data_IF_913088779222
#
_entry.id   IF_913088779222
#
_cell.length_a   1.000
_cell.length_b   1.000
_cell.length_c   1.000
_cell.angle_alpha   90.00
_cell.angle_beta   90.00
_cell.angle_gamma   90.00
#
_symmetry.space_group_name_H-M   'P 1'
#
loop_
_entity.id
_entity.type
_entity.pdbx_description
1 polymer ?
#
# COMPACT_ATOMS: atom_id res chain seq x y z
N UNK A 1 -2.05 14.34 -23.55
CA UNK A 1 -1.56 15.05 -22.49
C UNK A 1 -1.72 14.85 -20.85
N UNK A 2 -0.70 14.29 -20.31
CA UNK A 2 -0.75 13.53 -19.18
C UNK A 2 -1.00 15.07 -18.20
N UNK A 3 -2.36 15.26 -17.48
CA UNK A 3 -2.94 16.21 -16.41
C UNK A 3 -2.01 16.08 -15.60
N UNK A 4 -1.13 16.90 -15.07
CA UNK A 4 -0.09 16.80 -13.20
C UNK A 4 -1.22 17.41 -12.67
N UNK A 5 -1.76 16.00 -12.18
CA UNK A 5 -2.98 16.10 -10.43
C UNK A 5 -1.94 17.11 -9.47
N UNK A 6 -2.90 18.07 -9.04
CA UNK A 6 -2.54 18.58 -7.86
C UNK A 6 -1.92 17.78 -6.57
N UNK A 7 -1.57 18.50 -5.90
CA UNK A 7 -1.47 17.10 -4.64
C UNK A 7 -2.56 17.16 -4.05
N UNK A 8 -3.76 18.36 -4.03
CA UNK A 8 -5.25 18.23 -3.38
C UNK A 8 -6.15 16.71 -4.01
N UNK A 9 -5.83 17.26 -5.70
CA UNK A 9 -6.47 16.11 -6.57
C UNK A 9 -5.86 14.75 -6.24
N UNK A 10 -4.49 14.80 -5.94
CA UNK A 10 -4.32 13.18 -5.23
C UNK A 10 -5.05 12.64 -3.89
N UNK A 11 -5.43 13.64 -2.89
CA UNK A 11 -6.25 13.09 -2.02
C UNK A 11 -7.58 13.29 -2.23
N UNK A 12 -8.04 13.73 -2.83
CA UNK A 12 -9.76 14.27 -3.19
C UNK A 12 -10.14 12.97 -4.29
N UNK A 13 -8.94 12.44 -5.17
CA UNK A 13 -9.27 10.99 -5.61
C UNK A 13 -8.87 9.69 -4.52
N UNK A 14 -8.10 9.64 -3.68
CA UNK A 14 -7.89 8.75 -2.08
C UNK A 14 -9.46 8.69 -1.67
N UNK A 15 -9.65 10.15 -1.17
CA UNK A 15 -11.09 9.83 -1.13
C UNK A 15 -12.43 9.65 -1.50
N UNK A 16 -12.25 9.98 -2.69
CA UNK A 16 -13.66 8.98 -3.85
C UNK A 16 -13.60 7.96 -3.61
N UNK A 17 -12.28 7.26 -3.88
CA UNK A 17 -12.02 5.63 -4.06
C UNK A 17 -12.63 4.94 -2.84
N UNK A 18 -11.95 6.10 -1.92
CA UNK A 18 -12.50 4.78 -0.76
C UNK A 18 -14.10 4.60 -0.59
N UNK A 19 -14.55 5.70 -0.49
CA UNK A 19 -16.12 5.79 -0.51
C UNK A 19 -16.64 4.91 -1.60
N UNK A 20 -16.69 4.74 -3.01
CA UNK A 20 -16.40 3.62 -4.12
C UNK A 20 -16.36 2.04 -3.60
N UNK A 21 -15.30 2.04 -2.84
CA UNK A 21 -14.90 0.83 -2.55
C UNK A 21 -16.03 0.27 -1.33
N UNK A 22 -16.11 1.32 -0.31
CA UNK A 22 -17.20 1.03 0.47
C UNK A 22 -18.21 0.83 0.68
N UNK A 23 -18.79 0.81 -0.83
CA UNK A 23 -20.59 1.00 -1.05
C UNK A 23 -20.27 -0.33 -1.99
N UNK A 24 -19.56 -0.56 -2.83
CA UNK A 24 -19.00 -2.17 -3.38
C UNK A 24 -18.58 -3.27 -2.75
N UNK A 25 -18.01 -3.10 -1.86
CA UNK A 25 -17.18 -4.13 -1.27
C UNK A 25 -17.72 -4.37 0.51
N UNK A 26 -18.68 -5.02 0.66
CA UNK A 26 -19.40 -4.94 2.11
C UNK A 26 -18.41 -6.06 3.20
N UNK A 27 -17.84 -6.95 3.02
CA UNK A 27 -16.54 -7.41 3.55
C UNK A 27 -15.95 -6.53 3.83
N UNK A 28 -15.23 -5.50 3.47
CA UNK A 28 -14.03 -5.03 3.86
C UNK A 28 -14.77 -3.43 4.50
N UNK A 29 -16.20 -2.92 4.20
CA UNK A 29 -16.56 -2.30 5.40
C UNK A 29 -15.97 -1.75 6.63
N UNK A 30 -15.88 -2.77 7.33
CA UNK A 30 -15.35 -1.91 8.80
C UNK A 30 -13.94 -1.37 8.44
N UNK A 31 -12.75 -2.39 7.64
CA UNK A 31 -11.37 -1.64 7.44
C UNK A 31 -11.52 -0.49 6.71
N UNK A 32 -12.22 -0.06 6.25
CA UNK A 32 -12.84 0.79 4.68
C UNK A 32 -13.22 2.11 5.16
N UNK A 33 -14.12 1.87 6.71
CA UNK A 33 -14.73 3.11 7.32
C UNK A 33 -13.58 3.69 8.17
N UNK A 34 -12.79 2.41 8.95
CA UNK A 34 -11.89 2.47 9.57
C UNK A 34 -10.62 3.77 9.12
N UNK A 35 -10.33 3.16 7.60
CA UNK A 35 -9.15 4.03 6.89
C UNK A 35 -9.71 5.28 6.22
N UNK A 36 -11.06 5.18 5.97
CA UNK A 36 -11.50 6.59 5.70
C UNK A 36 -11.80 7.71 6.67
N UNK A 37 -11.51 6.86 7.98
CA UNK A 37 -11.32 8.07 8.90
C UNK A 37 -10.05 8.90 9.10
N UNK A 38 -8.94 7.86 9.09
CA UNK A 38 -7.57 8.12 9.22
C UNK A 38 -7.08 8.78 7.65
N UNK A 39 -7.60 8.64 6.84
CA UNK A 39 -7.20 9.31 5.34
C UNK A 39 -7.21 10.99 5.67
N UNK A 40 -8.73 11.26 6.19
CA UNK A 40 -8.76 12.44 6.75
C UNK A 40 -7.98 12.99 7.45
N UNK A 41 -7.82 12.05 8.42
CA UNK A 41 -6.56 12.62 9.31
C UNK A 41 -4.96 13.15 8.59
N UNK A 42 -4.98 12.03 7.72
CA UNK A 42 -3.77 12.71 6.86
C UNK A 42 -3.97 13.47 5.91
N UNK A 43 -4.67 13.81 5.76
CA UNK A 43 -4.68 14.88 4.98
C UNK A 43 -4.88 16.16 5.28
N UNK A 44 -5.00 15.90 6.62
CA UNK A 44 -5.55 17.35 7.51
C UNK A 44 -3.42 17.24 7.57
N UNK A 45 -2.81 16.60 8.17
CA UNK A 45 -1.44 16.30 8.31
C UNK A 45 -0.73 17.09 7.19
N UNK A 46 -1.12 16.23 5.99
CA UNK A 46 0.08 16.45 4.72
C UNK A 46 -0.16 18.26 4.52
N UNK A 47 -1.65 18.96 4.76
CA UNK A 47 -2.14 20.15 4.69
C UNK A 47 -1.32 21.34 5.25
N UNK A 48 -1.22 20.74 6.66
CA UNK A 48 -0.33 21.35 8.01
C UNK A 48 0.99 20.88 7.62
N UNK A 49 1.31 20.69 6.96
CA UNK A 49 3.07 20.26 7.00
C UNK A 49 3.04 21.14 5.63
N UNK A 50 2.59 21.18 4.81
CA UNK A 50 2.84 21.86 3.88
C UNK A 50 2.54 23.42 3.81
N UNK A 51 1.70 23.52 4.57
CA UNK A 51 1.81 25.02 5.40
C UNK A 51 3.45 25.38 5.97
N UNK A 52 3.47 24.96 7.46
CA UNK A 52 4.22 24.86 8.17
C UNK A 52 6.08 24.62 7.45
N UNK A 53 5.90 23.86 6.15
CA UNK A 53 7.22 23.41 5.86
C UNK A 53 7.97 23.41 6.89
N UNK A 54 8.09 22.50 8.18
CA UNK A 54 9.31 22.21 8.88
C UNK A 54 10.35 21.57 8.62
N UNK A 55 11.52 22.20 8.93
CA UNK A 55 12.81 21.60 8.47
C UNK A 55 13.06 20.86 8.72
N UNK A 56 13.84 19.59 7.50
CA UNK A 56 14.20 18.84 7.47
C UNK A 56 14.94 18.21 8.82
N UNK A 57 15.57 18.62 9.69
CA UNK A 57 16.49 18.65 10.85
C UNK A 57 15.05 18.14 11.67
N UNK A 58 14.09 18.90 12.33
CA UNK A 58 13.06 18.47 12.89
C UNK A 58 12.04 17.63 12.61
N UNK A 59 12.45 16.59 11.15
CA UNK A 59 10.76 15.94 10.54
C UNK A 59 10.17 14.97 11.91
N UNK A 60 11.36 14.68 12.98
CA UNK A 60 11.00 13.61 13.38
C UNK A 60 10.16 14.02 15.00
N UNK A 61 10.70 14.95 15.28
CA UNK A 61 10.10 16.29 16.74
C UNK A 61 9.09 16.55 16.12
N UNK A 62 8.78 17.12 15.20
CA UNK A 62 7.55 17.86 14.18
C UNK A 62 6.07 16.83 14.02
N UNK A 63 6.98 15.58 13.87
CA UNK A 63 5.13 14.49 13.32
C UNK A 63 4.99 13.70 14.85
N UNK A 64 6.16 13.62 15.52
CA UNK A 64 5.89 13.61 16.92
C UNK A 64 4.96 14.21 17.76
N UNK A 65 5.31 15.21 17.51
CA UNK A 65 4.43 16.49 18.75
C UNK A 65 3.01 17.21 17.41
N UNK A 66 3.53 16.90 16.46
CA UNK A 66 1.90 17.46 15.72
C UNK A 66 1.20 16.28 14.80
N UNK A 67 1.94 15.46 14.82
CA UNK A 67 1.04 14.47 13.84
C UNK A 67 0.33 13.28 14.52
N UNK A 68 1.53 12.97 15.60
CA UNK A 68 1.03 11.52 15.76
C UNK A 68 -0.43 11.75 16.82
N UNK A 69 -0.60 12.84 17.60
CA UNK A 69 -1.57 12.90 18.31
C UNK A 69 -3.19 12.73 17.80
N UNK A 70 -3.02 13.26 16.76
CA UNK A 70 -4.17 12.92 15.51
C UNK A 70 -4.55 11.86 15.22
N UNK A 71 -3.26 10.74 14.88
CA UNK A 71 -3.33 9.76 14.64
C UNK A 71 -4.02 8.91 15.85
N UNK A 72 -3.50 9.02 17.22
CA UNK A 72 -3.81 8.21 18.10
C UNK A 72 -5.42 8.54 18.52
N UNK A 73 -6.04 9.86 18.25
CA UNK A 73 -7.17 10.11 18.70
C UNK A 73 -8.16 9.49 17.70
N UNK A 74 -7.68 9.51 16.04
CA UNK A 74 -8.76 8.38 14.98
C UNK A 74 -8.23 6.99 15.63
N UNK A 75 -7.40 6.38 16.05
CA UNK A 75 -7.22 4.97 16.12
C UNK A 75 -8.02 4.83 17.12
N UNK A 76 -8.41 5.42 18.51
CA UNK A 76 -8.60 5.10 19.42
C UNK A 76 -10.13 5.52 19.38
N UNK A 77 -10.63 6.25 18.50
CA UNK A 77 -12.01 6.61 18.43
C UNK A 77 -12.71 6.13 17.13
N UNK A 78 -11.89 5.38 16.30
CA UNK A 78 -12.42 4.60 14.66
C UNK A 78 -11.97 3.35 14.53
N UNK A 79 -10.78 3.31 15.50
CA UNK A 79 -10.12 1.81 15.16
C UNK A 79 -10.67 0.12 15.72
N UNK A 80 -10.36 -0.62 15.23
CA UNK A 80 -10.94 -1.80 15.69
C UNK A 80 -10.26 -1.74 16.97
N UNK A 81 -11.19 -2.42 18.14
CA UNK A 81 -10.59 -2.89 19.73
C UNK A 81 -9.08 -3.39 19.98
N UNK A 82 -8.51 -4.28 19.32
CA UNK A 82 -7.17 -4.66 19.45
C UNK A 82 -6.98 -3.80 19.13
N UNK A 83 -6.51 -2.69 17.99
CA UNK A 83 -5.87 -1.70 17.85
C UNK A 83 -5.59 -0.87 18.55
N UNK A 84 -7.01 -0.17 19.47
CA UNK A 84 -7.15 0.65 20.61
C UNK A 84 -6.36 0.03 21.71
N UNK A 85 -6.38 -0.76 22.36
CA UNK A 85 -5.97 -1.67 23.50
C UNK A 85 -4.16 -1.40 22.78
N UNK A 86 -3.89 -2.01 21.63
CA UNK A 86 -2.00 -1.78 21.70
C UNK A 86 -1.80 -0.08 21.83
N UNK A 87 -2.67 0.88 21.15
CA UNK A 87 -2.27 2.31 20.71
C UNK A 87 -2.07 2.26 22.40
N UNK A 88 -2.97 2.44 23.56
CA UNK A 88 -3.31 2.40 24.48
C UNK A 88 -1.55 2.12 25.72
N UNK A 89 -1.54 0.73 25.36
CA UNK A 89 -0.08 -0.14 25.84
C UNK A 89 0.79 0.79 25.50
N UNK A 90 0.99 1.27 24.27
CA UNK A 90 2.28 1.44 23.52
C UNK A 90 2.70 2.95 24.17
N UNK A 91 1.91 3.91 24.08
CA UNK A 91 2.03 5.23 24.62
C UNK A 91 1.73 5.60 26.08
N UNK A 92 1.75 3.91 27.21
CA UNK A 92 2.02 4.12 28.47
C UNK A 92 3.43 3.99 28.82
N UNK A 93 4.48 3.28 27.65
CA UNK A 93 5.79 2.46 27.49
C UNK A 93 6.40 3.25 27.34
N UNK A 94 7.01 4.40 25.99
CA UNK A 94 7.33 5.08 25.16
C UNK A 94 6.88 6.15 24.81
N UNK A 95 7.89 7.08 24.94
CA UNK A 95 7.32 8.16 23.97
C UNK A 95 7.46 8.27 22.30
N UNK A 96 6.47 8.64 21.55
CA UNK A 96 6.66 9.06 20.01
C UNK A 96 8.05 8.93 19.34
N UNK A 97 8.49 9.87 19.68
CA UNK A 97 9.86 10.40 18.91
C UNK A 97 10.69 9.29 18.77
N UNK A 98 11.15 8.18 19.47
CA UNK A 98 12.11 7.47 19.22
C UNK A 98 11.23 6.03 18.19
N UNK A 99 10.14 6.06 18.49
CA UNK A 99 9.33 5.40 17.27
C UNK A 99 9.19 5.49 16.01
N UNK A 100 9.02 7.24 15.61
CA UNK A 100 9.43 8.08 14.40
C UNK A 100 10.94 8.12 14.07
N UNK A 101 11.70 8.15 15.07
CA UNK A 101 13.42 8.05 14.92
C UNK A 101 13.63 6.90 14.18
N UNK A 102 13.13 5.80 14.54
CA UNK A 102 13.42 4.10 14.13
C UNK A 102 12.67 3.89 12.58
N UNK A 103 11.55 4.54 12.23
CA UNK A 103 11.14 4.46 11.30
C UNK A 103 11.83 5.04 9.90
N UNK A 104 11.89 6.29 10.28
CA UNK A 104 12.93 6.94 9.32
C UNK A 104 13.92 6.70 8.99
N UNK A 105 14.69 5.68 10.35
CA UNK A 105 16.29 5.60 9.77
C UNK A 105 15.67 3.88 9.09
N UNK A 106 14.81 3.14 9.33
CA UNK A 106 13.97 2.19 8.63
C UNK A 106 14.49 1.22 9.67
N UNK A 107 14.36 0.91 10.78
CA UNK A 107 14.87 -0.08 11.51
C UNK A 107 13.31 -0.59 11.73
N UNK A 108 13.73 -2.18 12.62
CA UNK A 108 12.48 -3.01 12.57
C UNK A 108 11.69 -2.54 13.81
N UNK A 109 10.56 -2.76 14.06
CA UNK A 109 9.90 -2.21 15.25
C UNK A 109 8.28 -2.76 15.25
N UNK A 110 7.92 -3.01 16.29
CA UNK A 110 6.30 -3.78 16.37
C UNK A 110 5.63 -3.14 15.70
N UNK A 111 4.62 -3.66 15.37
CA UNK A 111 3.48 -3.65 14.40
C UNK A 111 2.47 -2.40 14.46
N UNK A 112 2.36 -1.92 16.31
CA UNK A 112 1.44 -0.84 16.79
C UNK A 112 2.47 0.54 16.15
N UNK A 113 4.15 0.22 16.89
CA UNK A 113 4.71 1.34 16.03
C UNK A 113 4.93 1.60 14.89
N UNK A 114 4.99 0.52 13.68
CA UNK A 114 5.50 0.91 12.51
C UNK A 114 4.25 1.41 12.15
N UNK A 115 2.79 1.09 12.80
CA UNK A 115 1.63 1.49 12.22
C UNK A 115 1.35 3.51 12.30
N UNK A 116 1.59 3.60 13.71
CA UNK A 116 1.61 4.94 14.11
C UNK A 116 2.42 5.63 13.96
N UNK A 117 3.91 5.27 13.32
CA UNK A 117 5.32 5.73 12.68
C UNK A 117 4.23 6.31 11.22
N UNK A 118 3.82 4.84 10.54
CA UNK A 118 3.81 5.29 9.14
C UNK A 118 2.80 6.23 8.83
N UNK A 119 1.49 6.19 9.84
CA UNK A 119 0.61 6.71 9.45
C UNK A 119 0.67 8.17 9.75
N UNK A 120 1.66 9.25 10.50
CA UNK A 120 1.93 9.71 10.76
C UNK A 120 3.06 10.11 9.77
N UNK A 121 4.21 9.69 9.66
CA UNK A 121 5.65 10.45 9.12
C UNK A 121 4.96 10.19 7.11
N UNK A 122 4.00 9.66 6.85
CA UNK A 122 3.59 9.14 5.41
C UNK A 122 3.10 10.53 4.73
N UNK A 123 1.86 11.21 5.31
CA UNK A 123 1.49 12.69 4.98
C UNK A 123 2.82 13.29 4.34
N UNK A 124 3.28 13.50 5.78
CA UNK A 124 4.02 14.46 6.14
C UNK A 124 5.15 14.87 4.51
N UNK A 125 5.89 13.76 4.56
CA UNK A 125 6.72 13.31 3.74
C UNK A 125 6.40 13.19 2.01
N UNK A 126 4.87 12.83 2.24
CA UNK A 126 4.11 13.66 0.72
C UNK A 126 3.97 15.19 0.53
N UNK A 127 4.09 15.96 1.63
CA UNK A 127 4.08 17.51 1.71
C UNK A 127 5.39 17.89 1.41
N UNK A 128 6.31 17.32 1.92
CA UNK A 128 7.44 18.23 2.19
C UNK A 128 8.29 17.67 0.44
N UNK A 129 8.90 18.51 0.48
CA UNK A 129 9.50 18.11 -0.92
C UNK A 129 11.05 17.15 -0.86
N UNK A 130 12.07 16.94 -1.86
CA UNK A 130 13.01 16.17 -1.91
C UNK A 130 14.35 15.84 -0.65
N UNK A 131 14.30 17.30 -0.38
CA UNK A 131 15.23 17.20 0.84
C UNK A 131 14.85 16.68 2.36
N UNK A 132 13.64 16.89 2.40
CA UNK A 132 13.01 15.93 3.53
C UNK A 132 12.66 14.05 3.55
N UNK A 133 12.50 14.02 2.36
CA UNK A 133 12.51 12.50 1.60
C UNK A 133 14.03 12.12 1.73
N UNK A 134 15.29 12.72 1.56
CA UNK A 134 16.64 12.63 1.68
C UNK A 134 17.20 12.44 2.69
N UNK A 135 16.29 13.07 4.23
CA UNK A 135 16.67 12.52 5.85
C UNK A 135 16.19 11.22 5.83
N UNK A 136 15.71 10.58 4.92
CA UNK A 136 15.43 9.30 5.48
C UNK A 136 15.98 7.79 4.98
N UNK A 137 17.66 8.78 4.48
CA UNK A 137 18.50 7.36 3.78
C UNK A 137 18.46 7.57 2.63
N UNK A 138 17.90 7.86 1.66
CA UNK A 138 18.16 7.86 0.10
C UNK A 138 18.20 6.19 -0.09
N UNK A 139 18.39 6.09 -1.54
CA UNK A 139 18.57 4.81 -2.49
C UNK A 139 19.42 3.99 -2.10
N UNK A 140 18.91 2.59 -1.91
CA UNK A 140 19.94 1.53 -1.16
C UNK A 140 20.60 0.81 -2.75
N UNK A 141 19.50 0.60 -3.44
CA UNK A 141 19.39 0.19 -4.83
C UNK A 141 17.83 0.24 -5.78
N UNK A 142 18.20 -0.40 -6.73
CA UNK A 142 16.62 -0.30 -7.78
C UNK A 142 15.37 -0.60 -7.23
N UNK A 143 15.72 -1.61 -6.14
CA UNK A 143 14.04 -2.32 -5.06
C UNK A 143 13.19 -1.46 -4.22
N UNK A 144 14.49 0.07 -3.74
CA UNK A 144 14.30 0.74 -2.89
C UNK A 144 13.97 2.12 -3.62
N UNK A 145 13.07 3.08 -2.70
CA UNK A 145 12.51 4.09 -3.27
C UNK A 145 13.95 5.22 -3.59
N UNK A 146 13.99 6.06 -4.68
CA UNK A 146 15.15 7.14 -4.99
C UNK A 146 14.61 7.90 -4.20
N UNK A 147 14.09 8.65 -3.71
CA UNK A 147 13.68 9.88 -2.66
C UNK A 147 14.00 9.07 -1.57
N UNK A 148 13.51 8.48 -0.85
CA UNK A 148 13.67 8.23 0.99
C UNK A 148 14.14 6.77 1.34
N UNK A 149 14.83 6.05 0.37
CA UNK A 149 15.28 4.71 0.73
C UNK A 149 14.16 3.67 1.10
N UNK A 150 12.99 3.96 0.82
CA UNK A 150 11.88 3.32 1.75
C UNK A 150 11.94 1.66 0.95
N UNK A 151 11.22 0.99 1.31
CA UNK A 151 10.85 -0.49 0.22
C UNK A 151 9.61 -0.12 -0.31
N UNK A 152 9.40 -0.98 -1.19
CA UNK A 152 7.95 -0.96 -1.95
C UNK A 152 6.74 -1.50 -1.18
N UNK A 153 6.01 -0.56 -1.40
CA UNK A 153 4.58 -1.46 -1.02
C UNK A 153 3.43 -2.26 -2.02
N UNK A 154 3.72 -1.76 -2.91
CA UNK A 154 3.07 -2.39 -3.99
C UNK A 154 3.46 -2.06 -5.53
N UNK A 155 2.76 -2.70 -6.28
CA UNK A 155 3.45 -2.12 -8.09
C UNK A 155 2.18 -1.77 -8.39
N UNK A 156 2.08 -0.89 -9.83
CA UNK A 156 1.42 -0.77 -10.62
C UNK A 156 1.82 -0.79 -11.91
N UNK A 157 0.44 -1.10 -12.66
CA UNK A 157 1.10 -1.18 -14.11
C UNK A 157 0.25 0.37 -14.96
N UNK A 158 0.72 1.30 -15.28
CA UNK A 158 -0.06 2.24 -16.36
C UNK A 158 -0.50 1.79 -17.38
N UNK A 159 -1.27 2.20 -18.08
CA UNK A 159 -2.40 2.45 -19.28
C UNK A 159 -1.24 2.24 -20.21
N UNK A 160 -1.45 1.96 -20.93
CA UNK A 160 -0.18 1.42 -22.26
C UNK A 160 -0.28 2.65 -23.27
N UNK A 161 0.70 3.43 -24.03
CA UNK A 161 -0.12 4.02 -24.95
C UNK A 161 -0.71 4.10 -26.47
N UNK A 162 0.27 2.72 -26.55
CA UNK A 162 -0.51 2.05 -27.98
C UNK A 162 -1.14 0.83 -27.25
N UNK A 163 -2.00 0.49 -28.25
CA UNK A 163 -2.76 -0.75 -27.60
C UNK A 163 -2.18 -1.97 -27.44
N UNK A 164 -0.85 -1.87 -28.76
CA UNK A 164 -0.20 -3.04 -28.75
C UNK A 164 1.05 -3.46 -27.58
N UNK A 165 1.70 -2.26 -26.68
CA UNK A 165 2.57 -2.40 -26.02
C UNK A 165 2.24 -2.24 -24.11
N UNK A 166 2.55 -3.35 -23.47
CA UNK A 166 1.94 -3.60 -22.02
C UNK A 166 2.90 -2.27 -21.73
N UNK A 167 1.39 -1.66 -20.57
CA UNK A 167 2.03 -0.25 -19.75
C UNK A 167 3.40 -0.96 -19.00
N UNK A 168 3.95 0.52 -18.49
CA UNK A 168 5.25 0.47 -17.35
C UNK A 168 5.12 -0.06 -16.04
N UNK A 169 5.49 -1.05 -15.60
CA UNK A 169 5.62 -1.17 -14.45
C UNK A 169 6.35 -0.01 -13.50
N UNK A 170 5.24 -0.03 -12.18
CA UNK A 170 6.04 1.22 -11.36
C UNK A 170 6.07 0.41 -9.79
N UNK A 171 6.72 1.05 -9.12
CA UNK A 171 6.42 0.75 -7.19
C UNK A 171 6.32 1.74 -6.64
N UNK A 172 5.58 2.16 -5.86
CA UNK A 172 5.32 3.04 -4.59
C UNK A 172 5.97 2.34 -3.55
N UNK A 173 6.22 3.62 -2.75
CA UNK A 173 7.17 3.50 -1.59
C UNK A 173 6.14 3.52 -0.53
N UNK A 174 6.56 2.34 0.40
CA UNK A 174 5.63 2.43 1.56
C UNK A 174 6.12 3.52 2.80
N UNK A 175 7.05 4.62 2.64
CA UNK A 175 7.43 5.32 3.57
C UNK A 175 6.78 6.40 2.97
N UNK A 176 6.94 7.40 1.65
CA UNK A 176 6.55 8.39 1.10
C UNK A 176 6.03 8.52 0.26
N UNK A 177 5.25 7.57 -0.17
CA UNK A 177 4.44 6.97 -1.32
C UNK A 177 4.75 7.65 -2.62
N UNK A 178 5.82 8.37 -3.06
CA UNK A 178 6.67 8.05 -4.17
C UNK A 178 6.95 6.86 -5.15
N UNK A 179 6.49 6.90 -6.41
CA UNK A 179 6.49 6.23 -7.47
C UNK A 179 8.28 6.11 -7.64
N UNK A 180 8.52 4.64 -9.03
CA UNK A 180 9.29 4.81 -9.77
C UNK A 180 9.19 3.58 -10.50
N UNK A 181 9.99 3.66 -11.78
CA UNK A 181 9.67 2.57 -12.65
C UNK A 181 10.69 1.65 -12.44
N UNK A 182 10.21 0.46 -12.55
CA UNK A 182 10.87 -1.06 -12.07
C UNK A 182 10.75 -2.30 -12.89
N UNK A 183 11.73 -2.74 -13.20
CA UNK A 183 11.26 -4.36 -14.64
C UNK A 183 10.35 -4.87 -14.55
N UNK A 184 9.53 -5.28 -14.93
CA UNK A 184 8.42 -5.86 -14.83
C UNK A 184 8.46 -7.71 -14.38
N UNK A 185 9.92 -8.42 -14.90
CA UNK A 185 9.82 -9.30 -14.78
C UNK A 185 11.18 -9.64 -13.75
N UNK A 186 11.02 -8.67 -12.66
CA UNK A 186 11.89 -8.67 -12.03
C UNK A 186 10.85 -8.67 -10.25
N UNK A 187 11.41 -9.47 -9.24
CA UNK A 187 11.28 -9.43 -7.91
C UNK A 187 11.54 -8.46 -7.33
N UNK A 188 10.04 -7.45 -6.97
CA UNK A 188 10.75 -5.90 -5.82
C UNK A 188 11.25 -6.48 -4.47
N UNK A 189 10.95 -7.65 -4.29
CA UNK A 189 11.57 -8.21 -2.81
C UNK A 189 13.40 -8.51 -2.70
N UNK A 190 13.70 -9.43 -3.86
CA UNK A 190 14.80 -9.81 -4.09
C UNK A 190 15.93 -9.64 -5.39
N UNK A 191 14.83 -9.38 -6.45
CA UNK A 191 15.58 -8.77 -7.82
C UNK A 191 15.71 -10.50 -8.54
N UNK A 192 14.93 -11.20 -8.51
CA UNK A 192 15.10 -12.44 -9.04
C UNK A 192 14.46 -12.03 -10.44
N UNK A 193 15.06 -12.10 -11.73
CA UNK A 193 14.68 -12.07 -12.89
C UNK A 193 14.41 -13.26 -13.06
N UNK A 194 14.20 -14.58 -13.27
CA UNK A 194 13.86 -15.61 -14.05
C UNK A 194 12.52 -15.76 -14.16
N UNK A 195 11.68 -15.94 -14.87
CA UNK A 195 10.09 -16.36 -15.40
C UNK A 195 10.17 -17.20 -14.77
N UNK A 196 10.99 -18.25 -14.70
CA UNK A 196 10.71 -19.70 -13.80
C UNK A 196 9.88 -19.58 -12.89
N UNK A 197 10.28 -18.56 -11.92
CA UNK A 197 10.74 -18.23 -10.49
C UNK A 197 10.02 -17.21 -9.89
N UNK A 198 9.23 -16.52 -10.65
CA UNK A 198 7.91 -15.61 -10.82
C UNK A 198 6.77 -16.37 -10.99
N UNK A 199 5.72 -16.08 -10.11
CA UNK A 199 4.34 -16.38 -10.38
C UNK A 199 3.50 -15.36 -10.37
N UNK A 200 2.53 -15.15 -11.00
CA UNK A 200 1.30 -14.27 -11.32
C UNK A 200 0.07 -15.02 -10.69
N UNK A 201 -0.45 -14.76 -9.58
CA UNK A 201 -2.19 -15.13 -9.53
C UNK A 201 -3.12 -14.24 -9.46
N UNK A 202 -3.86 -14.10 -9.99
CA UNK A 202 -5.48 -13.44 -10.49
C UNK A 202 -6.62 -14.29 -9.87
N UNK A 203 -7.46 -13.16 -9.37
CA UNK A 203 -8.86 -13.75 -9.26
C UNK A 203 -9.42 -13.99 -10.79
N UNK A 204 -10.03 -14.91 -10.66
CA UNK A 204 -10.76 -15.67 -11.98
C UNK A 204 -12.01 -15.72 -11.89
N UNK A 205 -12.97 -14.72 -12.34
CA UNK A 205 -14.61 -14.62 -12.63
C UNK A 205 -14.34 -16.57 -13.04
N UNK A 206 -15.48 -17.10 -12.89
CA UNK A 206 -15.77 -18.34 -13.40
C UNK A 206 -16.14 -18.23 -14.95
N UNK A 207 -15.45 -17.73 -15.98
CA UNK A 207 -15.38 -18.17 -17.47
C UNK A 207 -15.06 -19.22 -17.99
N UNK A 208 -16.15 -20.15 -18.72
CA UNK A 208 -15.84 -21.48 -19.43
C UNK A 208 -14.82 -21.16 -20.35
N UNK A 209 -13.55 -21.50 -20.32
CA UNK A 209 -12.32 -21.33 -21.09
C UNK A 209 -11.49 -20.54 -21.84
N UNK A 210 -10.33 -20.46 -20.77
CA UNK A 210 -9.08 -20.72 -21.58
C UNK A 210 -7.93 -20.47 -20.65
N UNK A 211 -7.37 -21.86 -20.93
CA UNK A 211 -5.72 -22.03 -20.36
C UNK A 211 -5.05 -21.29 -19.35
N UNK A 212 -5.06 -21.66 -18.43
CA UNK A 212 -3.94 -20.84 -16.92
C UNK A 212 -4.52 -21.99 -15.66
N UNK A 213 -3.62 -23.02 -15.46
CA UNK A 213 -3.79 -23.99 -14.31
C UNK A 213 -5.41 -24.05 -13.72
N UNK A 214 -5.74 -25.21 -14.21
CA UNK A 214 -6.60 -25.54 -14.06
C UNK A 214 -6.78 -26.46 -12.78
N UNK A 215 -7.36 -26.28 -11.62
CA UNK A 215 -7.53 -27.37 -10.88
C UNK A 215 -8.43 -28.17 -11.21
N UNK A 216 -8.49 -29.55 -11.46
CA UNK A 216 -9.29 -30.30 -12.37
C UNK A 216 -10.29 -30.95 -11.27
N UNK A 217 -11.56 -30.16 -11.24
CA UNK A 217 -12.72 -30.79 -10.38
C UNK A 217 -12.58 -32.11 -11.21
N UNK A 218 -13.48 -33.02 -9.89
CA UNK A 218 -14.32 -34.17 -10.35
C UNK A 218 -15.41 -34.50 -11.22
N UNK A 219 -15.49 -35.46 -11.99
CA UNK A 219 -16.61 -35.46 -12.69
C UNK A 219 -17.68 -35.59 -12.10
N UNK A 220 -18.54 -34.38 -12.01
CA UNK A 220 -20.06 -34.72 -11.77
C UNK A 220 -20.57 -33.39 -10.86
N UNK A 221 -19.79 -32.57 -11.02
CA UNK A 221 -19.95 -31.23 -10.46
C UNK A 221 -20.28 -30.39 -10.99
N UNK A 222 -21.94 -29.57 -10.61
CA UNK A 222 -22.37 -28.73 -11.24
C UNK A 222 -22.01 -27.57 -11.44
N UNK A 223 -21.98 -26.57 -12.20
CA UNK A 223 -21.47 -25.29 -12.60
C UNK A 223 -21.77 -24.50 -11.55
N UNK A 224 -20.59 -23.99 -10.55
CA UNK A 224 -20.91 -22.67 -9.79
C UNK A 224 -21.52 -21.59 -10.82
N UNK A 225 -22.71 -21.28 -9.82
CA UNK A 225 -22.75 -19.69 -10.46
C UNK A 225 -21.54 -18.99 -11.11
N UNK A 226 -21.92 -18.16 -11.80
CA UNK A 226 -20.83 -17.33 -12.44
C UNK A 226 -20.95 -16.03 -11.46
N UNK A 227 -19.62 -16.20 -10.56
CA UNK A 227 -19.54 -14.94 -9.47
C UNK A 227 -18.81 -13.84 -10.46
N UNK A 228 -18.59 -12.48 -10.72
CA UNK A 228 -17.72 -11.90 -11.62
C UNK A 228 -16.35 -11.64 -10.27
N UNK A 229 -15.36 -11.29 -10.84
CA UNK A 229 -14.11 -11.24 -10.33
C UNK A 229 -14.60 -10.11 -9.24
N UNK A 230 -13.78 -10.18 -7.92
CA UNK A 230 -14.24 -9.16 -6.91
C UNK A 230 -12.89 -8.17 -7.58
N UNK A 231 -11.62 -8.76 -7.45
CA UNK A 231 -10.63 -7.65 -8.20
C UNK A 231 -9.86 -8.13 -9.13
N UNK A 232 -10.67 -7.59 -10.69
CA UNK A 232 -10.02 -8.08 -11.49
C UNK A 232 -9.09 -7.54 -12.10
N UNK A 233 -8.66 -5.93 -11.44
CA UNK A 233 -7.59 -4.95 -11.63
C UNK A 233 -6.28 -5.46 -10.71
N UNK A 234 -6.48 -6.24 -10.08
CA UNK A 234 -5.26 -6.44 -8.41
C UNK A 234 -4.65 -7.75 -8.81
N UNK A 235 -3.90 -8.01 -9.23
CA UNK A 235 -2.57 -9.39 -8.96
C UNK A 235 -2.06 -9.70 -7.65
N UNK A 236 -1.58 -10.57 -7.69
CA UNK A 236 -0.11 -10.94 -6.79
C UNK A 236 0.99 -11.38 -7.31
N UNK A 237 1.59 -10.95 -7.79
CA UNK A 237 3.12 -10.44 -8.18
C UNK A 237 4.50 -11.71 -7.31
N UNK A 238 3.86 -13.09 -6.95
CA UNK A 238 5.12 -13.56 -6.17
C UNK A 238 6.09 -14.02 -6.47
N UNK A 239 7.13 -14.83 -5.68
CA UNK A 239 8.13 -14.82 -5.89
C UNK A 239 9.02 -16.35 -5.53
N UNK A 240 9.27 -17.34 -5.91
CA UNK A 240 9.71 -18.89 -5.31
C UNK A 240 10.83 -18.73 -4.99
N UNK A 241 12.31 -17.84 -5.41
CA UNK A 241 13.21 -17.82 -4.74
C UNK A 241 13.07 -16.95 -3.01
N UNK A 242 12.18 -16.14 -3.22
CA UNK A 242 12.53 -15.14 -1.57
C UNK A 242 11.38 -15.45 -0.69
N UNK A 243 9.97 -16.21 -1.35
CA UNK A 243 8.94 -16.67 -0.75
C UNK A 243 8.22 -15.22 -0.27
N UNK A 244 8.60 -14.29 -1.12
CA UNK A 244 7.71 -12.94 -1.05
C UNK A 244 6.78 -12.91 -2.19
N UNK A 245 5.64 -11.93 -1.65
CA UNK A 245 4.96 -11.50 -3.11
C UNK A 245 4.50 -9.96 -2.61
N UNK A 246 4.11 -9.26 -3.53
CA UNK A 246 3.58 -8.01 -3.60
C UNK A 246 2.47 -7.92 -4.40
N UNK A 247 1.52 -7.30 -4.39
CA UNK A 247 0.11 -6.71 -4.88
C UNK A 247 0.71 -6.14 -6.22
N UNK A 248 0.04 -5.93 -7.02
CA UNK A 248 -0.12 -5.63 -7.96
C UNK A 248 -1.49 -5.18 -8.89
N UNK A 249 -1.19 -3.34 -9.28
CA UNK A 249 -2.80 -2.91 -9.73
C UNK A 249 -2.33 -2.29 -11.01
N UNK A 250 -3.66 -3.25 -11.39
CA UNK A 250 -3.75 -2.97 -13.26
C UNK A 250 -4.61 -1.63 -13.45
N UNK A 251 -4.06 -0.58 -13.77
CA UNK A 251 -4.72 0.97 -14.45
C UNK A 251 -5.28 0.69 -15.69
N UNK A 252 -4.78 -0.34 -16.73
CA UNK A 252 -5.72 -0.57 -18.01
C UNK A 252 -6.91 -0.85 -17.72
N UNK A 253 -7.13 -1.93 -16.98
CA UNK A 253 -7.87 -2.57 -16.37
C UNK A 253 -8.79 -1.89 -15.62
N UNK A 254 -8.56 -1.04 -14.74
CA UNK A 254 -9.56 -0.05 -14.21
C UNK A 254 -9.02 1.27 -13.89
N UNK A 255 -9.25 1.88 -14.94
CA UNK A 255 -8.17 3.89 -15.20
C UNK A 255 -8.76 4.01 -13.56
N UNK A 256 -9.76 4.01 -12.84
CA UNK A 256 -10.20 4.82 -11.52
C UNK A 256 -9.91 3.97 -10.26
N UNK A 257 -9.19 3.20 -10.51
CA UNK A 257 -8.56 2.47 -9.37
C UNK A 257 -7.51 3.49 -8.72
N UNK A 258 -7.13 3.68 -7.18
CA UNK A 258 -6.41 4.50 -6.69
C UNK A 258 -5.35 3.48 -5.94
N UNK A 259 -4.25 2.91 -6.46
CA UNK A 259 -3.24 2.20 -6.14
C UNK A 259 -3.45 1.92 -4.16
N UNK A 260 -2.32 3.13 -3.71
CA UNK A 260 -2.79 3.02 -2.15
C UNK A 260 -4.31 2.45 -1.13
N UNK A 261 -5.35 2.94 -2.24
CA UNK A 261 -6.62 2.62 -1.58
C UNK A 261 -7.13 0.86 -2.05
N UNK A 262 -7.14 1.36 -2.88
CA UNK A 262 -7.42 -0.12 -3.69
C UNK A 262 -6.43 -1.27 -2.68
N UNK A 263 -5.36 -1.61 -2.74
CA UNK A 263 -4.75 -2.55 -1.73
C UNK A 263 -5.06 -2.33 -0.35
N UNK A 264 -5.95 -1.69 0.18
CA UNK A 264 -7.11 -1.68 1.57
C UNK A 264 -7.80 -2.69 1.29
N UNK A 265 -8.54 -2.69 0.60
CA UNK A 265 -9.55 -3.61 -0.07
C UNK A 265 -9.17 -5.10 -0.45
N UNK A 266 -7.82 -5.06 -0.56
CA UNK A 266 -7.28 -6.44 -1.56
C UNK A 266 -7.35 -7.45 -0.13
N UNK A 267 -7.34 -7.61 1.48
CA UNK A 267 -7.46 -8.39 1.72
C UNK A 267 -7.46 -9.99 1.75
N UNK A 268 -8.43 -10.15 0.89
CA UNK A 268 -8.41 -11.92 0.29
C UNK A 268 -7.47 -12.37 -0.42
N UNK A 269 -6.47 -11.07 -1.09
CA UNK A 269 -5.69 -11.79 -1.64
C UNK A 269 -4.27 -11.43 -0.99
N UNK A 270 -4.29 -10.63 0.02
CA UNK A 270 -3.30 -11.03 0.79
C UNK A 270 -3.27 -12.45 2.25
N UNK A 271 -4.67 -12.89 2.27
CA UNK A 271 -4.69 -14.09 2.42
C UNK A 271 -4.52 -15.27 2.07
N UNK A 272 -4.94 -14.93 0.79
CA UNK A 272 -4.71 -16.46 -0.01
C UNK A 272 -3.16 -16.31 -0.36
N UNK A 273 -2.08 -15.58 -0.33
CA UNK A 273 -1.07 -15.30 -0.68
C UNK A 273 -0.22 -16.01 0.42
N UNK A 274 -0.88 -15.17 1.61
CA UNK A 274 0.03 -16.29 3.02
C UNK A 274 -0.87 -17.60 2.92
N UNK A 275 -1.68 -18.35 2.35
CA UNK A 275 -2.09 -19.93 2.62
C UNK A 275 -1.34 -20.91 1.63
N UNK A 276 -0.42 -19.48 0.62
CA UNK A 276 0.70 -20.46 -0.36
C UNK A 276 2.39 -20.27 0.36
N UNK A 277 2.11 -20.00 1.71
CA UNK A 277 3.37 -20.09 2.24
C UNK A 277 4.26 -18.41 1.61
N UNK A 278 3.47 -17.53 0.92
CA UNK A 278 3.90 -16.25 0.84
C UNK A 278 4.21 -15.42 2.10
N UNK A 279 5.16 -14.16 1.84
CA UNK A 279 4.96 -13.47 2.63
C UNK A 279 4.92 -11.91 2.23
N UNK A 280 4.46 -10.82 2.65
CA UNK A 280 4.18 -9.34 1.59
C UNK A 280 6.13 -9.10 2.32
N UNK A 281 6.07 -7.86 0.86
CA UNK A 281 7.50 -7.54 0.68
C UNK A 281 7.28 -6.09 2.11
N UNK A 282 6.45 -5.73 1.99
CA UNK A 282 5.97 -4.72 2.80
C UNK A 282 4.15 -4.80 2.91
N UNK A 283 4.24 -4.86 4.25
CA UNK A 283 2.58 -5.11 4.76
C UNK A 283 1.82 -3.68 4.42
N UNK A 284 0.66 -3.41 4.29
CA UNK A 284 -0.07 -2.33 4.01
C UNK A 284 -0.13 -1.44 5.54
N UNK A 285 -0.81 -0.62 5.59
CA UNK A 285 -1.26 0.64 6.66
C UNK A 285 -2.04 -0.25 8.17
N UNK A 286 -2.69 -1.27 7.08
CA UNK A 286 -3.51 -2.10 7.76
C UNK A 286 -3.16 -3.52 8.27
N UNK A 287 -1.86 -3.41 8.37
CA UNK A 287 -1.12 -4.88 8.67
C UNK A 287 -0.98 -6.04 7.40
N UNK A 288 -2.15 -5.91 6.37
CA UNK A 288 -1.75 -7.06 5.45
C UNK A 288 -0.82 -7.02 4.52
#
# INVERSE_FOLDING_TARGET
MAVTLTANDVWAERRRRVAELRARQGFARQLLDFYSALLAVQEKAFQEAAAASPAAADLASYVAEVVVPSIVDVSLFAGPDRLRSEVIHRLETEHPLGMIERWIAGDEQPIVDRYLARAAVGPVLEALGAEAKARCGGPRDARHCPACGGPPQLSYSASPVDDLATGPRFLTCARCAASWGYPRLTCAGCGEDSSARLQIFSEHGTTSGERGSVVRGLPGSVPAPHHPAVFPHIRIEACESCRRYILGIDLATDPAAVPLVDEMAAVPLDLYARERGFSKITTNLMGF
#
